data_IF_161907878294
#
_entry.id   IF_161907878294
#
_cell.length_a   1.000
_cell.length_b   1.000
_cell.length_c   1.000
_cell.angle_alpha   90.00
_cell.angle_beta   90.00
_cell.angle_gamma   90.00
#
_symmetry.space_group_name_H-M   'P 1'
#
loop_
_entity.id
_entity.type
_entity.pdbx_description
1 polymer ?
#
# COMPACT_ATOMS: atom_id res chain seq x y z
N UNK A 1 -38.10 -40.01 17.56
CA UNK A 1 -38.89 -40.98 17.45
C UNK A 1 -38.85 -42.35 17.85
N UNK A 2 -39.13 -42.95 19.04
CA UNK A 2 -39.47 -44.29 19.27
C UNK A 2 -39.63 -45.47 18.55
N UNK A 3 -39.41 -46.34 18.16
CA UNK A 3 -39.91 -46.88 16.85
C UNK A 3 -39.50 -48.74 17.24
N UNK A 4 -40.97 -49.69 17.46
CA UNK A 4 -40.65 -51.02 17.69
C UNK A 4 -40.54 -50.79 19.37
N UNK A 5 -41.52 -50.94 20.44
CA UNK A 5 -40.85 -51.51 21.94
C UNK A 5 -40.59 -53.06 21.68
N UNK A 6 -39.66 -53.35 22.54
CA UNK A 6 -39.12 -54.98 22.38
C UNK A 6 -40.13 -55.84 21.98
N UNK A 7 -39.70 -57.27 21.09
CA UNK A 7 -40.64 -57.85 20.28
C UNK A 7 -42.17 -58.52 20.94
N UNK A 8 -41.44 -58.27 22.81
CA UNK A 8 -42.76 -59.46 23.32
C UNK A 8 -43.39 -58.25 23.70
N UNK A 9 -43.36 -56.98 23.73
CA UNK A 9 -44.51 -55.87 24.44
C UNK A 9 -45.63 -54.95 22.89
N UNK A 10 -46.68 -55.34 23.18
CA UNK A 10 -47.65 -54.90 22.42
C UNK A 10 -47.89 -53.56 21.94
N UNK A 11 -47.22 -52.93 22.81
CA UNK A 11 -47.60 -51.36 22.65
C UNK A 11 -46.78 -50.48 24.34
N UNK A 12 -46.59 -49.51 23.50
CA UNK A 12 -46.36 -48.43 24.39
C UNK A 12 -46.96 -47.75 25.40
N UNK A 13 -46.97 -48.15 27.08
CA UNK A 13 -47.03 -48.00 28.28
C UNK A 13 -47.21 -46.08 27.93
N UNK A 14 -48.29 -45.80 29.42
CA UNK A 14 -47.99 -44.24 29.98
C UNK A 14 -46.67 -44.01 30.89
N UNK A 15 -46.15 -45.35 31.24
CA UNK A 15 -45.04 -45.40 32.35
C UNK A 15 -43.89 -44.62 31.30
N UNK A 16 -44.04 -45.61 29.91
CA UNK A 16 -42.68 -45.41 28.58
C UNK A 16 -42.74 -44.16 28.46
N UNK A 17 -43.98 -43.30 28.51
CA UNK A 17 -43.94 -41.88 27.89
C UNK A 17 -43.60 -41.07 28.86
N UNK A 18 -43.89 -41.15 30.00
CA UNK A 18 -43.16 -40.58 31.30
C UNK A 18 -41.49 -40.25 31.50
N UNK A 19 -40.98 -41.77 31.19
CA UNK A 19 -40.01 -42.12 31.15
C UNK A 19 -39.22 -41.45 29.77
N UNK A 20 -39.83 -41.30 28.80
CA UNK A 20 -39.43 -40.62 27.38
C UNK A 20 -39.17 -39.17 27.39
N UNK A 21 -40.23 -38.74 28.17
CA UNK A 21 -40.60 -37.21 28.24
C UNK A 21 -39.78 -36.83 29.28
N UNK A 22 -39.19 -37.23 30.52
CA UNK A 22 -37.85 -36.99 30.82
C UNK A 22 -36.62 -37.05 30.67
N UNK A 23 -36.44 -38.05 29.65
CA UNK A 23 -35.30 -37.85 28.87
C UNK A 23 -34.61 -37.24 27.60
N UNK A 24 -36.08 -37.02 26.88
CA UNK A 24 -35.81 -35.91 25.24
C UNK A 24 -35.39 -34.98 25.93
N UNK A 25 -35.57 -34.07 26.32
CA UNK A 25 -35.14 -32.73 27.27
C UNK A 25 -33.15 -32.87 26.80
N UNK A 26 -32.68 -34.14 28.15
CA UNK A 26 -31.06 -34.44 27.74
C UNK A 26 -30.98 -34.55 26.24
N UNK A 27 -31.40 -35.37 25.65
CA UNK A 27 -31.24 -35.77 24.02
C UNK A 27 -31.28 -34.03 23.40
N UNK A 28 -32.43 -33.31 23.42
CA UNK A 28 -32.44 -31.97 23.13
C UNK A 28 -31.35 -31.08 23.43
N UNK A 29 -30.91 -30.53 24.70
CA UNK A 29 -29.72 -30.23 25.20
C UNK A 29 -28.23 -30.45 24.63
N UNK A 30 -28.09 -32.37 24.52
CA UNK A 30 -26.66 -33.23 23.83
C UNK A 30 -26.86 -32.44 22.26
N UNK A 31 -28.26 -32.74 21.70
CA UNK A 31 -27.82 -32.04 19.97
C UNK A 31 -27.96 -30.48 20.14
N UNK A 32 -28.45 -29.87 20.51
CA UNK A 32 -27.69 -28.15 20.93
C UNK A 32 -26.60 -28.01 20.53
N UNK A 33 -26.10 -28.93 21.92
CA UNK A 33 -24.77 -28.41 21.81
C UNK A 33 -23.58 -28.99 21.14
N UNK A 34 -23.82 -30.58 20.68
CA UNK A 34 -23.03 -30.89 19.20
C UNK A 34 -23.37 -29.99 17.88
N UNK A 35 -24.32 -29.38 17.85
CA UNK A 35 -24.46 -28.13 16.81
C UNK A 35 -24.03 -26.34 17.19
N UNK A 36 -24.24 -26.40 18.22
CA UNK A 36 -23.44 -25.06 19.17
C UNK A 36 -21.75 -25.63 18.62
N UNK A 37 -21.17 -26.82 18.52
CA UNK A 37 -20.05 -26.79 19.35
C UNK A 37 -19.43 -27.02 17.56
N UNK A 38 -20.33 -27.47 16.73
CA UNK A 38 -20.11 -27.95 15.06
C UNK A 38 -19.95 -26.31 14.63
N UNK A 39 -20.81 -25.41 14.85
CA UNK A 39 -20.58 -24.22 14.49
C UNK A 39 -19.77 -23.34 14.82
N UNK A 40 -19.31 -23.20 16.13
CA UNK A 40 -18.44 -22.47 16.67
C UNK A 40 -16.63 -22.95 16.36
N UNK A 41 -16.66 -24.47 16.07
CA UNK A 41 -15.44 -25.26 15.16
C UNK A 41 -15.25 -24.34 13.86
N UNK A 42 -16.44 -24.16 13.03
CA UNK A 42 -16.59 -23.81 11.62
C UNK A 42 -16.13 -22.44 11.20
N UNK A 43 -16.59 -21.66 12.55
CA UNK A 43 -15.95 -19.80 12.73
C UNK A 43 -14.97 -19.72 13.14
N UNK A 44 -14.38 -20.84 13.62
CA UNK A 44 -12.85 -20.77 14.37
C UNK A 44 -12.14 -21.22 12.91
N UNK A 45 -12.41 -21.81 12.22
CA UNK A 45 -11.77 -22.07 10.91
C UNK A 45 -11.77 -20.76 10.17
N UNK A 46 -13.13 -20.28 9.74
CA UNK A 46 -13.42 -19.16 9.41
C UNK A 46 -12.20 -18.12 9.68
N UNK A 47 -12.24 -17.96 10.72
CA UNK A 47 -11.52 -16.48 11.43
C UNK A 47 -9.95 -17.18 11.15
N UNK A 48 -9.29 -18.39 11.68
CA UNK A 48 -7.94 -18.62 11.15
C UNK A 48 -7.40 -18.10 9.65
N UNK A 49 -8.36 -18.35 8.94
CA UNK A 49 -7.80 -18.25 7.52
C UNK A 49 -8.06 -16.87 7.05
N UNK A 50 -8.87 -15.96 7.70
CA UNK A 50 -9.05 -14.66 7.41
C UNK A 50 -7.71 -14.17 7.74
N UNK A 51 -7.53 -14.69 9.18
CA UNK A 51 -5.67 -13.90 10.32
C UNK A 51 -4.85 -14.43 9.12
N UNK A 52 -4.57 -15.50 8.20
CA UNK A 52 -3.69 -15.70 7.57
C UNK A 52 -3.45 -14.82 6.86
N UNK A 53 -5.07 -14.90 5.83
CA UNK A 53 -4.87 -14.11 4.68
C UNK A 53 -4.31 -12.45 5.19
N UNK A 54 -4.93 -11.83 6.03
CA UNK A 54 -4.33 -10.27 6.77
C UNK A 54 -2.66 -10.47 6.83
N UNK A 55 -2.18 -11.55 6.74
CA UNK A 55 -0.65 -11.37 7.11
C UNK A 55 -0.01 -11.54 6.24
N UNK A 56 -0.57 -12.75 5.02
CA UNK A 56 -0.07 -12.42 3.80
C UNK A 56 -0.27 -11.07 2.80
N UNK A 57 -1.13 -10.57 3.13
CA UNK A 57 -1.36 -8.96 2.56
C UNK A 57 -0.43 -8.22 3.09
N UNK A 58 -0.01 -8.18 4.55
CA UNK A 58 1.07 -7.01 4.98
C UNK A 58 2.21 -7.27 4.47
N UNK A 59 2.64 -8.87 5.01
CA UNK A 59 4.08 -9.36 3.76
C UNK A 59 4.27 -8.83 2.17
N UNK A 60 3.82 -8.83 1.24
CA UNK A 60 3.33 -8.62 0.38
C UNK A 60 3.18 -7.16 -0.19
N UNK A 61 3.71 -6.16 -0.30
CA UNK A 61 3.89 -4.85 -0.26
C UNK A 61 4.10 -4.21 -1.49
N UNK A 62 5.15 -4.66 -2.06
CA UNK A 62 5.84 -4.24 -3.09
C UNK A 62 4.97 -4.61 -5.06
N UNK A 63 4.39 -5.28 -4.52
CA UNK A 63 3.13 -5.51 -5.89
C UNK A 63 1.82 -5.38 -6.11
N UNK A 64 1.40 -4.19 -6.34
CA UNK A 64 -0.60 -4.87 -6.40
C UNK A 64 -0.91 -6.04 -7.26
N UNK A 65 -0.41 -6.66 -8.20
CA UNK A 65 -0.39 -8.29 -8.81
C UNK A 65 -0.61 -9.08 -8.14
N UNK A 66 0.56 -9.17 -7.05
CA UNK A 66 0.91 -10.20 -6.34
C UNK A 66 0.06 -10.24 -5.00
N UNK A 67 -0.42 -8.82 -4.13
CA UNK A 67 -1.61 -9.03 -3.34
C UNK A 67 -2.85 -9.28 -4.00
N UNK A 68 -3.08 -9.11 -4.80
CA UNK A 68 -4.55 -9.60 -5.63
C UNK A 68 -4.75 -10.54 -6.27
N UNK A 69 -3.66 -11.09 -6.52
CA UNK A 69 -3.57 -12.76 -6.68
C UNK A 69 -3.60 -14.09 -5.79
N UNK A 70 -2.75 -13.18 -4.38
CA UNK A 70 -2.68 -14.14 -3.42
C UNK A 70 -4.51 -13.63 -2.54
N UNK A 71 -5.08 -13.02 -2.75
CA UNK A 71 -6.20 -12.91 -1.96
C UNK A 71 -7.38 -13.59 -3.23
N UNK A 72 -7.15 -13.38 -4.19
CA UNK A 72 -7.84 -14.38 -5.17
C UNK A 72 -8.11 -15.54 -5.00
N UNK A 73 -6.81 -16.11 -4.62
CA UNK A 73 -6.68 -17.15 -4.37
C UNK A 73 -7.11 -18.04 -3.10
N UNK A 74 -6.99 -17.31 -1.82
CA UNK A 74 -7.48 -17.64 -0.67
C UNK A 74 -9.09 -17.55 -0.37
N UNK A 75 -9.77 -16.61 -1.69
CA UNK A 75 -11.20 -16.20 -1.78
C UNK A 75 -11.85 -17.51 -2.65
N UNK A 76 -11.13 -18.12 -3.29
CA UNK A 76 -11.49 -18.92 -4.00
C UNK A 76 -11.23 -20.49 -3.24
N UNK A 77 -10.52 -20.79 -2.05
CA UNK A 77 -10.59 -21.43 -1.63
C UNK A 77 -11.42 -21.94 -0.42
N UNK A 78 -11.39 -20.51 0.19
CA UNK A 78 -12.63 -19.92 1.61
C UNK A 78 -14.19 -19.78 1.12
N UNK A 79 -14.09 -20.04 -0.09
CA UNK A 79 -15.58 -19.68 -0.73
C UNK A 79 -16.36 -20.80 -1.49
N UNK A 80 -15.22 -21.48 -1.61
CA UNK A 80 -15.79 -22.45 -2.49
C UNK A 80 -15.95 -22.53 -4.42
N UNK A 81 -15.26 -21.49 -4.85
CA UNK A 81 -15.77 -21.08 -5.77
C UNK A 81 -15.29 -21.36 -7.12
N UNK A 82 -15.76 -20.84 -8.47
CA UNK A 82 -14.72 -21.51 -9.53
C UNK A 82 -14.03 -20.59 -10.59
N UNK A 83 -14.59 -19.70 -10.14
CA UNK A 83 -14.35 -18.17 -10.97
C UNK A 83 -14.10 -17.01 -9.71
N UNK A 84 -12.45 -16.51 -9.85
CA UNK A 84 -12.51 -14.70 -9.16
C UNK A 84 -12.36 -13.70 -9.98
N UNK A 85 -12.67 -12.73 -9.93
CA UNK A 85 -12.10 -11.47 -10.68
C UNK A 85 -12.42 -11.04 -10.40
N UNK A 86 -11.04 -9.46 -10.67
CA UNK A 86 -10.94 -8.66 -9.45
C UNK A 86 -10.19 -7.41 -10.68
N UNK A 87 -11.17 -6.17 -10.76
CA UNK A 87 -11.15 -5.53 -12.18
C UNK A 87 -10.53 -4.22 -11.35
N UNK A 88 -9.80 -3.80 -11.61
CA UNK A 88 -9.15 -1.96 -10.51
C UNK A 88 -9.60 -0.94 -11.68
N UNK A 89 -9.45 0.03 -11.41
CA UNK A 89 -9.89 1.12 -12.23
C UNK A 89 -8.72 2.31 -11.99
N UNK A 90 -8.39 2.58 -13.30
CA UNK A 90 -7.42 3.37 -13.83
C UNK A 90 -6.91 4.76 -12.31
N UNK A 91 -8.09 5.08 -11.80
CA UNK A 91 -8.20 6.00 -11.09
C UNK A 91 -9.30 6.08 -10.06
N UNK A 92 -8.89 5.91 -8.66
CA UNK A 92 -9.85 5.76 -7.81
C UNK A 92 -11.11 6.99 -7.73
N UNK A 93 -12.69 6.34 -7.55
CA UNK A 93 -13.55 7.07 -8.02
C UNK A 93 -13.83 7.34 -6.14
N UNK A 94 -14.35 8.59 -6.20
CA UNK A 94 -15.05 9.33 -4.86
C UNK A 94 -16.53 9.28 -5.06
N UNK A 95 -16.87 8.77 -3.90
CA UNK A 95 -18.69 8.30 -3.53
C UNK A 95 -19.07 9.65 -2.87
N UNK A 96 -20.02 10.68 -3.11
CA UNK A 96 -20.35 11.53 -2.68
C UNK A 96 -21.15 10.83 -1.61
N UNK A 97 -21.51 11.85 -0.53
CA UNK A 97 -22.98 11.51 0.78
C UNK A 97 -24.05 10.93 0.31
N UNK A 98 -24.59 11.23 -0.52
CA UNK A 98 -25.64 10.89 -1.56
C UNK A 98 -25.62 9.44 -2.51
N UNK A 99 -24.61 8.98 -2.45
CA UNK A 99 -24.31 7.95 -2.74
C UNK A 99 -24.20 7.80 -4.02
N UNK A 100 -23.95 9.11 -5.10
CA UNK A 100 -23.69 9.33 -6.29
C UNK A 100 -22.19 9.29 -6.44
N UNK A 101 -21.98 9.26 -7.26
CA UNK A 101 -20.53 9.16 -8.01
C UNK A 101 -19.98 10.55 -8.52
N UNK A 102 -19.58 11.59 -8.05
CA UNK A 102 -19.22 12.99 -8.02
C UNK A 102 -18.88 13.14 -9.56
N UNK A 103 -17.90 11.70 -10.38
CA UNK A 103 -16.84 12.01 -11.52
C UNK A 103 -17.78 12.04 -12.47
N UNK A 104 -18.25 13.40 -13.19
CA UNK A 104 -19.13 13.44 -14.32
C UNK A 104 -18.72 13.23 -15.86
N UNK A 105 -17.48 12.28 -15.67
CA UNK A 105 -17.21 11.88 -17.00
C UNK A 105 -17.46 10.07 -16.89
N UNK A 106 -18.47 9.88 -16.43
CA UNK A 106 -19.02 8.35 -16.37
C UNK A 106 -19.20 7.54 -17.80
N UNK A 107 -18.62 7.98 -19.05
CA UNK A 107 -18.54 7.82 -20.37
C UNK A 107 -17.64 6.81 -20.54
N UNK A 108 -16.81 6.91 -19.64
CA UNK A 108 -15.77 5.66 -20.53
C UNK A 108 -14.59 5.51 -18.89
N UNK A 109 -15.25 4.72 -18.00
CA UNK A 109 -14.73 3.80 -16.92
C UNK A 109 -13.80 3.05 -17.59
N UNK A 110 -12.55 3.19 -17.39
CA UNK A 110 -11.35 2.47 -17.25
C UNK A 110 -10.96 1.69 -16.51
N UNK A 111 -10.83 0.40 -17.02
CA UNK A 111 -10.19 -0.65 -15.96
C UNK A 111 -8.64 -0.94 -16.40
N UNK A 112 -7.73 -0.51 -15.50
CA UNK A 112 -6.76 -0.74 -16.00
C UNK A 112 -5.86 -2.15 -16.09
N UNK A 113 -6.48 -2.33 -14.83
CA UNK A 113 -5.95 -3.84 -14.47
C UNK A 113 -6.62 -4.97 -14.32
N UNK A 114 -6.94 -6.49 -14.97
CA UNK A 114 -7.71 -7.14 -14.98
C UNK A 114 -7.62 -8.48 -14.72
N UNK A 115 -7.88 -9.08 -13.46
CA UNK A 115 -7.39 -10.44 -12.62
C UNK A 115 -8.04 -11.53 -12.96
N UNK A 116 -8.03 -12.93 -12.84
CA UNK A 116 -9.20 -13.59 -13.16
C UNK A 116 -8.24 -14.71 -12.90
N UNK A 117 -9.20 -15.79 -11.77
CA UNK A 117 -8.46 -16.98 -11.58
C UNK A 117 -9.48 -18.17 -11.68
N UNK A 118 -9.46 -18.90 -11.81
CA UNK A 118 -10.06 -20.14 -12.26
C UNK A 118 -9.60 -21.53 -11.34
N UNK A 119 -10.82 -21.99 -9.86
CA UNK A 119 -10.14 -22.79 -10.06
C UNK A 119 -9.73 -24.34 -10.54
N UNK A 120 -8.62 -25.23 -10.57
CA UNK A 120 -8.82 -26.55 -11.38
C UNK A 120 -9.68 -27.53 -11.05
N UNK A 121 -10.02 -28.25 -11.89
CA UNK A 121 -11.36 -29.15 -11.97
C UNK A 121 -10.91 -30.43 -11.37
N UNK A 122 -9.34 -30.54 -11.10
CA UNK A 122 -8.94 -32.16 -10.71
C UNK A 122 -7.71 -31.63 -9.22
N UNK A 123 -8.82 -31.93 -8.09
CA UNK A 123 -8.23 -32.21 -7.15
C UNK A 123 -6.70 -32.20 -6.47
N UNK A 124 -6.04 -31.33 -6.96
CA UNK A 124 -4.97 -30.44 -6.47
C UNK A 124 -5.61 -29.00 -6.82
N UNK A 125 -5.00 -28.42 -5.41
CA UNK A 125 -5.47 -26.70 -5.34
C UNK A 125 -4.53 -26.17 -6.33
N UNK A 126 -4.17 -26.22 -7.47
CA UNK A 126 -4.04 -25.46 -8.14
C UNK A 126 -4.94 -24.22 -8.90
N UNK A 127 -4.34 -23.20 -8.58
CA UNK A 127 -5.54 -21.71 -9.51
C UNK A 127 -4.18 -21.49 -10.87
N UNK A 128 -5.08 -21.30 -11.81
CA UNK A 128 -4.43 -21.15 -12.95
C UNK A 128 -5.02 -19.67 -13.40
N UNK A 129 -4.12 -18.94 -14.18
CA UNK A 129 -4.57 -18.01 -14.17
C UNK A 129 -4.97 -18.08 -16.04
N UNK A 130 -6.24 -17.71 -15.90
CA UNK A 130 -6.90 -17.99 -17.02
C UNK A 130 -6.72 -17.00 -18.39
N UNK A 131 -6.89 -17.06 -19.43
CA UNK A 131 -6.59 -16.02 -20.14
C UNK A 131 -8.12 -15.84 -20.05
N UNK A 132 -8.27 -14.44 -20.09
CA UNK A 132 -9.32 -13.78 -20.29
C UNK A 132 -10.39 -13.72 -21.13
N UNK A 133 -11.21 -14.82 -22.03
CA UNK A 133 -11.68 -14.07 -23.00
C UNK A 133 -12.74 -13.02 -23.83
N UNK A 134 -12.21 -12.56 -24.87
CA UNK A 134 -13.02 -10.81 -24.95
C UNK A 134 -14.39 -11.05 -24.41
N UNK A 135 -15.23 -12.36 -24.38
CA UNK A 135 -16.75 -12.27 -24.48
C UNK A 135 -16.82 -11.89 -22.73
N UNK A 136 -16.03 -12.84 -22.43
CA UNK A 136 -16.05 -12.95 -20.53
C UNK A 136 -15.38 -11.73 -19.94
N UNK A 137 -14.72 -10.88 -20.55
CA UNK A 137 -13.98 -9.60 -20.38
C UNK A 137 -15.20 -8.84 -20.24
N UNK A 138 -16.00 -8.85 -21.56
CA UNK A 138 -17.09 -7.87 -21.97
C UNK A 138 -18.48 -8.04 -20.65
N UNK A 139 -18.57 -9.22 -20.61
CA UNK A 139 -19.58 -9.32 -18.69
C UNK A 139 -18.91 -8.78 -18.07
N UNK A 140 -17.73 -9.19 -17.36
CA UNK A 140 -17.27 -8.97 -16.34
C UNK A 140 -16.96 -7.35 -16.11
N UNK A 141 -16.77 -6.97 -17.47
CA UNK A 141 -16.69 -5.36 -17.34
C UNK A 141 -18.54 -4.59 -17.02
N UNK A 142 -18.64 -4.90 -18.08
CA UNK A 142 -20.40 -4.55 -17.48
C UNK A 142 -21.33 -4.51 -16.22
N UNK A 143 -20.29 -5.91 -15.58
CA UNK A 143 -20.85 -6.19 -14.00
C UNK A 143 -20.21 -5.48 -13.13
N UNK A 144 -19.00 -5.58 -13.53
CA UNK A 144 -18.34 -3.80 -13.05
C UNK A 144 -18.91 -2.75 -12.87
N UNK A 145 -19.07 -1.81 -14.10
CA UNK A 145 -19.99 -0.75 -14.37
C UNK A 145 -21.10 -0.64 -13.75
N UNK A 146 -21.44 -1.78 -13.17
CA UNK A 146 -23.12 -1.63 -12.58
C UNK A 146 -23.46 -1.54 -11.40
N UNK A 147 -21.81 -2.37 -11.07
CA UNK A 147 -21.48 -2.14 -9.32
C UNK A 147 -20.58 -0.91 -8.69
N UNK A 148 -20.10 -0.60 -10.00
CA UNK A 148 -19.69 1.10 -9.47
C UNK A 148 -20.88 2.43 -9.39
N UNK A 149 -21.63 1.92 -10.43
CA UNK A 149 -22.60 2.94 -11.04
C UNK A 149 -23.92 2.82 -9.56
N UNK A 150 -23.70 1.62 -9.04
CA UNK A 150 -24.89 1.72 -7.79
C UNK A 150 -23.58 0.96 -6.59
N UNK A 151 -23.20 1.43 -5.79
CA UNK A 151 -21.59 1.24 -5.27
C UNK A 151 -22.39 -0.14 -4.15
N UNK A 152 -23.27 -1.02 -4.28
CA UNK A 152 -23.79 -1.95 -3.29
C UNK A 152 -23.40 -3.60 -3.84
N UNK A 153 -23.49 -4.28 -2.68
CA UNK A 153 -23.50 -5.75 -3.52
C UNK A 153 -24.09 -6.04 -4.19
N UNK A 154 -23.83 -6.95 -5.00
CA UNK A 154 -24.70 -6.85 -6.86
C UNK A 154 -24.78 -9.03 -6.36
N UNK A 155 -25.81 -9.46 -5.96
CA UNK A 155 -25.84 -10.88 -5.71
C UNK A 155 -26.51 -11.62 -6.90
N UNK A 156 -26.19 -12.10 -7.79
CA UNK A 156 -27.36 -12.85 -8.96
C UNK A 156 -26.92 -14.45 -8.76
N UNK A 157 -28.32 -15.08 -8.32
CA UNK A 157 -28.61 -16.24 -8.05
C UNK A 157 -28.61 -16.90 -9.67
N UNK A 158 -29.28 -16.51 -10.64
CA UNK A 158 -29.32 -17.07 -11.99
C UNK A 158 -28.90 -15.95 -13.27
N UNK A 159 -27.52 -16.00 -13.77
CA UNK A 159 -27.17 -15.30 -14.76
C UNK A 159 -27.86 -14.98 -15.78
N UNK A 160 -28.63 -16.32 -16.38
CA UNK A 160 -29.41 -16.15 -17.09
C UNK A 160 -30.83 -15.87 -17.24
N UNK A 161 -31.29 -15.01 -16.03
CA UNK A 161 -32.16 -14.33 -15.67
C UNK A 161 -32.35 -12.69 -15.99
N UNK A 162 -30.72 -12.34 -16.36
CA UNK A 162 -30.54 -10.91 -16.23
C UNK A 162 -30.38 -10.81 -17.69
N UNK A 163 -31.06 -10.32 -18.29
CA UNK A 163 -31.47 -9.82 -20.09
C UNK A 163 -30.19 -8.99 -20.45
N UNK A 164 -29.51 -8.21 -19.85
CA UNK A 164 -28.85 -7.13 -19.93
C UNK A 164 -27.49 -8.13 -19.49
N UNK A 165 -27.28 -9.11 -18.98
CA UNK A 165 -25.89 -10.17 -18.82
C UNK A 165 -25.68 -10.75 -20.03
N UNK A 166 -26.61 -11.42 -20.45
CA UNK A 166 -26.79 -12.28 -21.04
C UNK A 166 -26.71 -11.95 -22.61
N UNK A 167 -27.26 -11.10 -23.01
CA UNK A 167 -26.49 -10.09 -24.75
C UNK A 167 -25.32 -10.05 -24.17
N UNK A 168 -24.59 -9.37 -23.44
CA UNK A 168 -23.17 -8.96 -23.06
C UNK A 168 -22.71 -9.90 -23.37
N UNK A 169 -22.82 -10.98 -22.49
CA UNK A 169 -21.83 -12.56 -22.25
C UNK A 169 -21.63 -13.34 -23.20
N UNK A 170 -22.57 -13.74 -24.19
CA UNK A 170 -21.94 -14.54 -25.34
C UNK A 170 -22.70 -16.22 -25.16
N UNK A 171 -21.87 -16.65 -26.18
CA UNK A 171 -22.06 -18.22 -25.90
C UNK A 171 -21.00 -18.68 -24.88
N UNK A 172 -19.55 -17.48 -24.64
CA UNK A 172 -18.59 -17.76 -23.50
C UNK A 172 -19.27 -17.87 -22.13
N UNK A 173 -20.17 -17.54 -21.48
CA UNK A 173 -20.47 -17.54 -20.06
C UNK A 173 -21.65 -18.37 -19.95
N UNK A 174 -22.12 -19.55 -20.83
CA UNK A 174 -22.93 -20.60 -20.52
C UNK A 174 -22.27 -21.20 -19.66
N UNK A 175 -21.33 -21.59 -18.56
CA UNK A 175 -20.43 -21.76 -17.52
C UNK A 175 -20.98 -21.14 -16.58
N UNK A 176 -21.11 -19.92 -16.64
CA UNK A 176 -21.79 -18.95 -15.38
C UNK A 176 -22.85 -19.16 -14.68
N UNK A 177 -23.66 -19.48 -13.45
CA UNK A 177 -24.44 -19.44 -12.95
C UNK A 177 -24.70 -18.53 -12.01
N UNK A 178 -23.93 -18.41 -11.02
CA UNK A 178 -24.55 -17.31 -9.66
C UNK A 178 -23.07 -16.60 -10.04
N UNK A 179 -23.54 -15.36 -9.27
CA UNK A 179 -22.15 -14.37 -9.22
C UNK A 179 -22.67 -13.31 -7.68
N UNK A 180 -21.45 -13.21 -6.85
CA UNK A 180 -21.61 -12.00 -6.26
C UNK A 180 -20.55 -11.04 -6.91
N UNK A 181 -21.07 -10.02 -6.92
CA UNK A 181 -20.12 -8.72 -6.87
C UNK A 181 -19.72 -7.17 -5.89
N UNK A 182 -19.05 -6.93 -5.50
CA UNK A 182 -18.56 -5.60 -4.30
C UNK A 182 -17.89 -5.00 -5.04
N UNK A 183 -17.80 -3.64 -5.12
CA UNK A 183 -17.05 -2.71 -4.65
C UNK A 183 -15.52 -3.10 -3.81
N UNK A 184 -14.80 -2.52 -4.39
CA UNK A 184 -13.27 -2.56 -3.21
C UNK A 184 -12.84 -1.24 -2.98
N UNK A 185 -13.18 -0.80 -1.73
CA UNK A 185 -12.86 0.36 -1.50
C UNK A 185 -11.70 0.61 -0.29
N UNK A 186 -10.94 2.02 -0.65
CA UNK A 186 -10.17 2.21 0.38
C UNK A 186 -9.63 2.70 1.49
N UNK A 187 -9.43 3.19 2.18
CA UNK A 187 -9.87 3.69 3.86
C UNK A 187 -10.27 5.21 3.99
N UNK A 188 -10.32 5.69 2.31
CA UNK A 188 -11.26 7.14 2.33
C UNK A 188 -12.55 7.21 1.52
N UNK A 189 -13.25 5.79 1.53
CA UNK A 189 -14.18 5.03 0.83
C UNK A 189 -14.16 5.35 -0.47
N UNK A 190 -12.80 5.34 -1.20
CA UNK A 190 -12.60 5.83 -2.49
C UNK A 190 -12.69 4.13 -3.33
N UNK A 191 -13.60 4.12 -4.11
CA UNK A 191 -13.84 2.93 -4.83
C UNK A 191 -12.23 2.51 -6.10
N UNK A 192 -11.86 1.87 -5.75
CA UNK A 192 -10.39 1.19 -5.94
C UNK A 192 -10.37 0.41 -7.23
N UNK A 193 -12.20 -0.55 -7.52
CA UNK A 193 -12.08 -1.24 -7.98
C UNK A 193 -12.90 -2.04 -7.82
N UNK A 194 -13.50 -3.60 -8.61
CA UNK A 194 -14.40 -4.36 -8.15
C UNK A 194 -14.02 -5.85 -7.68
N UNK A 195 -14.57 -6.68 -6.97
CA UNK A 195 -14.43 -7.80 -6.79
C UNK A 195 -15.61 -8.91 -7.09
N UNK A 196 -15.36 -9.88 -7.88
CA UNK A 196 -16.58 -10.38 -8.42
C UNK A 196 -15.95 -11.89 -7.75
N UNK A 197 -16.66 -12.79 -7.43
CA UNK A 197 -16.81 -14.69 -7.27
C UNK A 197 -18.06 -15.72 -8.62
N UNK A 198 -17.27 -16.34 -8.86
CA UNK A 198 -18.39 -17.10 -9.99
C UNK A 198 -18.54 -18.43 -9.35
N UNK A 199 -20.15 -19.36 -9.65
CA UNK A 199 -19.66 -20.53 -9.76
C UNK A 199 -19.55 -20.78 -8.09
N UNK A 200 -20.32 -20.94 -7.12
CA UNK A 200 -20.16 -21.96 -6.07
C UNK A 200 -20.12 -23.60 -6.73
N UNK A 201 -19.23 -23.76 -5.77
CA UNK A 201 -18.52 -25.55 -5.85
C UNK A 201 -20.18 -26.73 -6.07
N UNK A 202 -20.89 -26.55 -5.32
CA UNK A 202 -22.44 -27.05 -4.81
C UNK A 202 -23.62 -26.27 -5.82
N UNK A 203 -23.25 -26.07 -6.53
CA UNK A 203 -24.25 -25.01 -7.75
C UNK A 203 -25.30 -24.47 -6.58
N UNK A 204 -25.05 -24.10 -5.60
CA UNK A 204 -26.24 -23.15 -4.52
C UNK A 204 -25.69 -21.69 -4.80
N UNK A 205 -26.78 -20.84 -4.28
CA UNK A 205 -26.85 -19.34 -4.59
C UNK A 205 -25.81 -18.91 -3.51
N UNK A 206 -25.54 -17.72 -3.66
CA UNK A 206 -24.85 -17.31 -2.38
C UNK A 206 -25.40 -17.02 -1.21
N UNK A 207 -25.19 -17.09 -0.36
CA UNK A 207 -26.34 -17.14 1.21
C UNK A 207 -25.95 -15.76 1.99
N UNK A 208 -26.11 -15.44 2.63
CA UNK A 208 -26.35 -14.11 3.91
C UNK A 208 -24.56 -14.13 4.74
N UNK A 209 -24.09 -15.50 4.34
CA UNK A 209 -22.95 -15.85 5.58
C UNK A 209 -21.70 -15.64 4.33
N UNK A 210 -21.83 -15.75 3.27
CA UNK A 210 -21.42 -16.00 1.57
C UNK A 210 -20.92 -14.32 1.84
N UNK A 211 -21.86 -13.41 1.74
CA UNK A 211 -22.29 -12.32 1.51
C UNK A 211 -20.75 -11.52 2.34
N UNK A 212 -21.56 -11.66 3.89
CA UNK A 212 -20.21 -11.08 4.89
C UNK A 212 -18.84 -11.55 4.73
N UNK A 213 -18.90 -12.87 4.76
CA UNK A 213 -17.40 -13.25 4.55
C UNK A 213 -16.93 -12.88 3.54
N UNK A 214 -17.71 -12.98 1.83
CA UNK A 214 -16.94 -11.95 0.67
C UNK A 214 -16.31 -10.28 1.11
N UNK A 215 -17.14 -9.86 1.74
CA UNK A 215 -17.09 -8.65 2.25
C UNK A 215 -16.37 -8.14 2.96
N UNK A 216 -15.79 -8.80 4.05
CA UNK A 216 -14.53 -9.04 4.66
C UNK A 216 -13.62 -9.44 4.11
N UNK A 217 -13.12 -9.99 2.86
CA UNK A 217 -12.21 -11.01 2.23
C UNK A 217 -12.30 -9.30 1.39
N UNK A 218 -13.03 -8.32 0.44
CA UNK A 218 -12.60 -7.69 0.12
C UNK A 218 -12.22 -6.37 0.13
N UNK A 219 -12.57 -5.80 2.24
CA UNK A 219 -12.18 -5.16 2.30
C UNK A 219 -11.00 -4.95 3.10
N UNK A 220 -10.29 -6.12 3.21
CA UNK A 220 -8.42 -6.13 3.55
C UNK A 220 -7.96 -6.53 1.93
N UNK A 221 -8.90 -6.71 0.87
CA UNK A 221 -8.04 -6.96 -0.56
C UNK A 221 -7.63 -4.97 -0.69
N UNK A 222 -8.81 -4.40 -0.56
CA UNK A 222 -9.02 -2.99 -0.35
C UNK A 222 -8.15 -2.33 0.41
N UNK A 223 -7.29 -2.75 1.34
CA UNK A 223 -6.16 -2.31 2.64
C UNK A 223 -5.13 -2.50 1.74
N UNK A 224 -5.01 -3.85 1.36
CA UNK A 224 -3.80 -4.40 0.93
C UNK A 224 -3.22 -3.55 -0.49
N UNK A 225 -4.35 -3.67 -1.29
CA UNK A 225 -3.76 -2.66 -2.82
C UNK A 225 -3.25 -1.19 -2.21
N UNK A 226 -4.74 -0.57 -1.31
CA UNK A 226 -3.66 0.71 -1.13
C UNK A 226 -2.80 1.26 -0.25
N UNK A 227 -2.13 0.31 0.31
CA UNK A 227 -1.09 0.16 1.04
C UNK A 227 0.23 0.07 -0.19
N UNK A 228 -0.44 -0.84 -0.51
CA UNK A 228 0.70 -1.33 -1.61
C UNK A 228 0.93 0.13 -2.83
N UNK A 229 -0.05 1.04 -3.29
CA UNK A 229 -0.07 2.16 -3.70
C UNK A 229 0.28 3.80 -3.24
N UNK A 230 0.51 3.27 -1.93
CA UNK A 230 0.82 4.12 -1.21
C UNK A 230 2.27 4.09 -0.81
N UNK A 231 2.97 2.66 -0.61
CA UNK A 231 4.20 2.64 -0.89
C UNK A 231 5.25 2.82 -2.21
N UNK A 232 3.95 2.71 -3.32
CA UNK A 232 4.74 2.86 -4.82
C UNK A 232 4.46 4.65 -4.84
N UNK A 233 3.78 5.02 -4.47
CA UNK A 233 3.96 6.91 -4.12
C UNK A 233 5.20 7.26 -3.18
N UNK A 234 5.06 6.70 -2.19
CA UNK A 234 6.32 7.44 -1.35
C UNK A 234 7.78 7.08 -1.88
N UNK A 235 8.09 5.62 -2.52
CA UNK A 235 9.14 5.54 -3.06
C UNK A 235 9.40 6.19 -4.33
N UNK A 236 8.73 6.62 -5.36
CA UNK A 236 8.54 7.53 -6.33
C UNK A 236 8.61 9.35 -5.50
N UNK A 237 8.34 9.54 -4.87
CA UNK A 237 8.79 10.41 -4.14
C UNK A 237 10.13 10.91 -3.63
N UNK A 238 10.32 9.94 -3.03
CA UNK A 238 11.80 9.52 -2.49
C UNK A 238 12.80 9.91 -2.97
N UNK A 239 12.19 8.89 -4.30
CA UNK A 239 13.57 8.56 -5.69
C UNK A 239 13.33 10.62 -6.15
N UNK A 240 12.57 11.90 -6.15
CA UNK A 240 11.78 12.58 -7.20
C UNK A 240 13.12 13.19 -5.76
N UNK A 241 13.15 13.30 -4.61
CA UNK A 241 13.95 13.95 -3.66
C UNK A 241 15.35 13.91 -3.66
N UNK A 242 15.56 12.50 -3.82
CA UNK A 242 16.99 12.31 -4.30
C UNK A 242 17.96 13.08 -5.44
N UNK A 243 17.08 13.08 -6.21
CA UNK A 243 17.47 13.49 -7.65
C UNK A 243 17.54 15.15 -7.55
N UNK A 244 16.78 15.51 -6.81
CA UNK A 244 16.53 17.30 -6.33
C UNK A 244 17.64 17.46 -5.75
N UNK A 245 17.56 16.98 -5.02
CA UNK A 245 19.25 16.98 -3.55
C UNK A 245 20.39 16.79 -4.12
N UNK A 246 20.50 15.79 -5.47
CA UNK A 246 21.40 15.65 -5.99
C UNK A 246 22.19 16.99 -7.47
N UNK A 247 21.10 17.12 -7.65
CA UNK A 247 21.09 18.34 -8.97
C UNK A 247 21.15 19.62 -7.78
N UNK A 248 20.93 19.73 -6.95
CA UNK A 248 20.84 21.01 -6.06
C UNK A 248 22.77 21.13 -5.43
N UNK A 249 22.97 19.52 -4.76
CA UNK A 249 24.37 19.22 -4.54
C UNK A 249 25.52 19.57 -5.69
N UNK A 250 25.07 19.36 -7.05
CA UNK A 250 26.34 19.83 -8.27
C UNK A 250 25.82 21.24 -8.37
N UNK A 251 24.78 21.84 -8.44
CA UNK A 251 25.03 23.34 -8.53
C UNK A 251 25.96 23.95 -7.29
N UNK A 252 25.88 23.73 -5.90
CA UNK A 252 26.10 24.03 -5.07
C UNK A 252 27.98 24.16 -4.93
N UNK A 253 28.66 22.33 -5.75
CA UNK A 253 29.37 22.38 -5.39
C UNK A 253 30.46 23.14 -6.21
N UNK A 254 32.26 23.36 -5.62
CA UNK A 254 33.06 24.36 -6.37
C UNK A 254 33.74 23.57 -7.33
N UNK A 255 33.94 24.32 -8.72
CA UNK A 255 34.92 23.26 -9.39
C UNK A 255 36.33 23.18 -8.78
N UNK A 256 36.65 21.77 -8.60
CA UNK A 256 38.24 21.65 -8.47
C UNK A 256 38.90 22.25 -8.59
N UNK A 257 39.18 23.38 -10.01
CA UNK A 257 40.43 24.05 -10.11
C UNK A 257 40.40 25.08 -9.20
N UNK A 258 39.19 25.79 -8.68
CA UNK A 258 39.07 26.30 -7.51
C UNK A 258 39.88 25.98 -6.36
N UNK A 259 39.50 25.12 -5.75
CA UNK A 259 39.94 24.13 -4.65
C UNK A 259 41.46 23.76 -4.78
N UNK A 260 41.89 23.31 -6.10
CA UNK A 260 42.93 23.54 -6.07
C UNK A 260 43.96 24.83 -6.26
N UNK A 261 43.81 25.85 -6.77
CA UNK A 261 44.19 26.53 -6.42
C UNK A 261 44.27 27.59 -4.75
N UNK A 262 43.43 27.31 -4.08
CA UNK A 262 43.15 27.71 -2.66
C UNK A 262 44.44 26.69 -2.18
N UNK A 263 44.40 25.57 -2.25
CA UNK A 263 45.51 24.42 -2.00
C UNK A 263 47.39 24.96 -2.07
N UNK A 264 47.39 25.25 -3.49
CA UNK A 264 48.55 25.76 -3.93
C UNK A 264 48.87 27.13 -3.61
N UNK A 265 47.96 27.77 -3.50
CA UNK A 265 48.31 29.56 -2.53
C UNK A 265 49.21 29.45 -1.58
N UNK A 266 49.97 30.46 -1.32
CA UNK A 266 50.77 30.76 -0.31
C UNK A 266 49.64 31.45 0.82
N UNK A 267 49.82 30.42 1.83
CA UNK A 267 48.95 30.92 3.45
C UNK A 267 49.55 32.49 4.06
N UNK A 268 49.31 33.54 3.97
CA UNK A 268 50.38 34.59 4.28
C UNK A 268 50.07 34.40 5.78
N UNK A 269 51.34 35.19 7.23
CA UNK A 269 51.39 34.87 8.51
C UNK A 269 50.76 36.18 8.98
N UNK A 270 50.01 35.16 10.35
CA UNK A 270 49.18 36.16 10.97
C UNK A 270 49.48 37.86 11.00
N UNK A 271 50.84 38.19 11.23
CA UNK A 271 51.65 39.68 11.63
C UNK A 271 51.61 40.13 9.79
N UNK A 272 51.42 39.50 8.61
CA UNK A 272 51.79 40.42 7.63
C UNK A 272 50.25 41.05 7.13
N UNK A 273 49.19 40.20 7.90
CA UNK A 273 48.19 41.26 7.81
C UNK A 273 47.28 41.14 8.68
N UNK A 274 47.74 41.19 9.55
CA UNK A 274 47.41 41.78 11.34
C UNK A 274 45.90 41.33 11.65
N UNK A 275 45.66 39.97 11.53
CA UNK A 275 44.57 39.58 11.63
C UNK A 275 43.62 39.08 13.09
N UNK A 276 44.67 39.40 14.12
CA UNK A 276 44.36 39.52 15.48
C UNK A 276 44.11 40.75 16.15
N UNK A 277 43.78 41.59 14.77
CA UNK A 277 43.57 43.03 15.49
C UNK A 277 42.33 43.21 15.36
N UNK A 278 41.66 43.92 16.46
CA UNK A 278 39.72 44.04 16.02
C UNK A 278 40.00 45.55 15.06
N UNK A 279 41.13 46.24 15.06
CA UNK A 279 41.30 47.31 14.08
C UNK A 279 41.13 46.82 12.65
N UNK A 280 41.61 45.48 12.76
CA UNK A 280 40.93 45.15 11.43
C UNK A 280 40.15 45.44 9.72
N UNK A 281 41.45 46.26 8.67
CA UNK A 281 40.47 46.57 7.48
C UNK A 281 40.59 45.34 6.77
N UNK A 282 39.43 44.96 6.29
CA UNK A 282 39.15 43.93 5.70
C UNK A 282 38.81 44.10 4.03
N UNK A 283 38.73 45.44 3.97
CA UNK A 283 38.92 46.08 2.61
C UNK A 283 39.92 46.11 1.90
N UNK A 284 41.08 46.27 2.49
CA UNK A 284 42.22 45.69 2.18
C UNK A 284 42.12 44.40 1.35
N UNK A 285 41.80 43.84 1.52
CA UNK A 285 41.93 42.25 0.86
C UNK A 285 41.02 42.22 -0.34
N UNK A 286 41.25 41.20 -0.79
CA UNK A 286 40.10 41.28 -1.83
C UNK A 286 39.37 39.41 -1.55
N UNK A 287 38.60 38.97 -2.63
CA UNK A 287 37.78 37.50 -2.05
C UNK A 287 39.00 36.62 -2.14
N UNK A 288 39.37 36.21 -2.86
CA UNK A 288 40.70 35.45 -3.19
C UNK A 288 41.76 35.29 -1.62
N UNK A 289 42.07 36.64 -1.28
CA UNK A 289 42.81 36.64 -0.23
C UNK A 289 41.89 36.39 1.02
N UNK A 290 41.22 36.95 1.03
CA UNK A 290 40.02 36.59 2.20
C UNK A 290 40.23 34.80 2.54
N UNK A 291 40.34 34.08 1.36
CA UNK A 291 39.89 32.84 1.52
C UNK A 291 41.53 32.00 2.26
N UNK A 292 42.77 32.96 1.81
CA UNK A 292 43.54 32.58 2.68
C UNK A 292 43.70 33.01 3.81
N UNK A 293 43.35 33.82 4.22
CA UNK A 293 43.16 34.52 5.79
C UNK A 293 42.55 33.56 6.39
N UNK A 294 40.94 32.82 5.81
CA UNK A 294 40.37 32.26 6.97
C UNK A 294 41.03 30.92 6.79
N UNK A 295 41.77 30.25 5.94
CA UNK A 295 42.72 29.20 5.90
C UNK A 295 43.84 29.73 7.42
N UNK A 296 44.14 30.66 7.36
CA UNK A 296 44.93 30.97 8.45
C UNK A 296 44.58 30.87 9.82
N UNK A 297 43.69 31.70 9.98
CA UNK A 297 42.40 31.28 11.28
C UNK A 297 42.57 29.80 11.85
N UNK A 298 41.90 29.15 10.83
CA UNK A 298 42.05 27.44 10.96
C UNK A 298 43.32 26.64 11.33
N UNK A 299 44.36 27.27 11.05
CA UNK A 299 45.80 26.93 11.37
C UNK A 299 46.58 27.72 12.88
N UNK A 300 46.00 28.96 12.86
CA UNK A 300 46.60 29.67 14.29
C UNK A 300 45.54 28.99 15.68
N UNK A 301 44.41 28.91 15.16
CA UNK A 301 43.47 28.48 16.38
C UNK A 301 43.55 26.84 16.42
N UNK A 302 44.62 25.88 16.04
CA UNK A 302 44.78 24.68 16.15
C UNK A 302 43.83 23.56 15.76
N UNK A 303 42.71 24.63 15.27
CA UNK A 303 41.43 23.36 14.70
C UNK A 303 41.53 22.50 13.51
N UNK A 304 42.84 22.50 12.94
CA UNK A 304 43.38 21.74 11.84
C UNK A 304 43.33 19.99 12.81
N UNK A 305 44.46 20.39 13.49
CA UNK A 305 45.49 19.22 14.70
C UNK A 305 44.22 18.89 15.28
N UNK A 306 43.53 19.47 16.33
CA UNK A 306 42.63 19.46 16.96
C UNK A 306 41.59 18.05 16.67
N UNK A 307 41.10 18.63 15.69
CA UNK A 307 39.76 17.94 14.94
C UNK A 307 39.98 17.02 13.72
N UNK A 308 41.25 16.86 13.87
CA UNK A 308 41.97 15.57 12.37
C UNK A 308 41.20 16.38 11.07
N UNK A 309 41.35 17.41 10.57
CA UNK A 309 40.68 18.14 9.46
C UNK A 309 41.84 17.91 8.54
N UNK A 310 41.29 17.11 7.27
CA UNK A 310 42.05 17.04 6.14
C UNK A 310 41.96 18.68 5.17
N UNK A 311 43.35 18.83 5.15
CA UNK A 311 43.54 20.30 3.88
C UNK A 311 42.83 20.58 3.14
N UNK A 312 42.58 19.26 2.23
CA UNK A 312 41.86 19.28 1.20
C UNK A 312 40.46 19.60 1.33
N UNK A 313 40.01 18.92 2.67
CA UNK A 313 38.64 19.36 2.48
C UNK A 313 38.19 20.70 3.19
N UNK A 314 39.38 21.22 3.92
CA UNK A 314 39.00 22.58 4.45
C UNK A 314 38.95 23.40 3.19
N UNK A 315 39.66 23.12 2.08
CA UNK A 315 40.10 24.35 1.15
C UNK A 315 38.64 23.99 0.34
N UNK A 316 38.05 22.86 -0.19
CA UNK A 316 36.49 22.35 -0.58
C UNK A 316 35.88 23.18 0.15
N UNK A 317 35.97 23.41 1.60
CA UNK A 317 34.67 23.65 2.09
C UNK A 317 34.58 24.99 2.70
N UNK A 318 35.76 25.96 2.62
CA UNK A 318 36.00 27.38 2.07
C UNK A 318 35.59 28.20 1.11
N UNK A 319 35.99 27.36 0.07
CA UNK A 319 35.51 27.75 -1.27
C UNK A 319 34.60 27.61 -1.22
N UNK A 320 33.70 26.23 -1.35
CA UNK A 320 32.05 25.97 -1.74
C UNK A 320 31.55 27.12 -0.63
N UNK A 321 31.89 27.19 0.37
CA UNK A 321 31.29 28.18 1.37
C UNK A 321 31.12 29.57 0.14
N UNK A 322 32.27 30.17 0.35
CA UNK A 322 32.51 31.41 -0.37
C UNK A 322 31.73 31.47 -2.28
N UNK A 323 31.29 30.44 -2.54
CA UNK A 323 30.90 30.63 -3.80
C UNK A 323 28.84 29.87 -3.96
N UNK A 324 28.79 29.87 -2.31
CA UNK A 324 27.22 30.20 -2.09
C UNK A 324 26.95 31.44 -1.49
N UNK A 325 27.62 32.18 -1.00
CA UNK A 325 27.43 33.61 -0.45
C UNK A 325 27.01 34.39 -1.80
N UNK A 326 25.39 35.31 -1.88
CA UNK A 326 25.13 35.74 -2.68
C UNK A 326 25.70 37.60 -2.92
N UNK A 327 26.02 37.67 -4.09
CA UNK A 327 26.64 39.17 -4.34
C UNK A 327 25.99 40.18 -3.63
N UNK A 328 25.39 40.29 -2.72
CA UNK A 328 24.55 41.74 -1.88
C UNK A 328 24.94 42.74 -1.09
N UNK A 329 24.30 43.83 -0.93
CA UNK A 329 24.87 44.60 -0.17
C UNK A 329 25.57 44.14 1.23
N UNK A 330 24.37 43.75 2.19
CA UNK A 330 25.42 43.05 3.00
C UNK A 330 24.61 41.23 3.16
N UNK A 331 25.09 40.73 4.20
CA UNK A 331 25.36 38.99 4.07
C UNK A 331 25.85 38.68 3.23
N UNK A 332 26.83 39.21 2.42
CA UNK A 332 27.90 38.75 1.58
C UNK A 332 28.43 37.84 2.22
N UNK A 333 29.60 37.69 1.12
CA UNK A 333 31.15 36.78 1.87
C UNK A 333 31.92 37.26 2.76
N UNK A 334 32.10 38.59 2.73
CA UNK A 334 32.99 39.98 3.18
C UNK A 334 31.93 39.88 4.90
N UNK A 335 30.96 39.82 5.25
CA UNK A 335 30.36 40.33 5.70
C UNK A 335 30.86 38.70 7.01
N UNK A 336 30.65 37.76 6.30
CA UNK A 336 31.17 36.29 7.01
C UNK A 336 32.22 36.36 7.67
N UNK A 337 33.26 36.89 6.58
CA UNK A 337 34.66 36.79 6.81
C UNK A 337 34.65 37.59 8.05
N UNK A 338 34.11 38.57 8.27
CA UNK A 338 34.55 39.66 9.00
C UNK A 338 33.79 38.93 10.03
N UNK A 339 32.99 38.06 10.79
CA UNK A 339 32.12 37.74 11.87
C UNK A 339 33.48 36.55 12.19
N UNK A 340 34.22 36.20 10.95
CA UNK A 340 34.85 34.93 11.68
C UNK A 340 36.25 35.57 12.20
N UNK A 341 36.41 36.48 11.61
CA UNK A 341 37.74 37.37 11.71
C UNK A 341 37.61 37.88 13.64
N UNK A 342 36.64 38.34 13.94
CA UNK A 342 36.37 39.12 14.90
C UNK A 342 36.29 38.23 15.82
N UNK A 343 35.67 36.95 15.48
CA UNK A 343 35.62 35.85 16.81
C UNK A 343 37.07 35.46 16.56
N UNK A 344 38.03 35.11 15.56
CA UNK A 344 39.16 34.54 15.75
C UNK A 344 40.50 36.09 16.90
N UNK A 345 40.19 36.87 16.39
CA UNK A 345 40.55 38.27 17.09
C UNK A 345 39.99 38.41 18.80
N UNK A 346 38.81 37.63 19.33
CA UNK A 346 38.54 37.40 20.85
C UNK A 346 38.95 35.78 21.09
N UNK A 347 39.62 35.16 20.24
CA UNK A 347 40.00 33.64 20.80
C UNK A 347 41.41 33.49 21.03
N UNK A 348 42.14 34.74 20.20
CA UNK A 348 43.78 34.83 20.16
C UNK A 348 44.38 35.93 20.76
#
# INVERSE_FOLDING_TARGET
QLINKNPDASAFTNEDQELCNRYLPFCGIGITNAQLFELSQKEFQRNKVLIEMIHDIFEEQTSISKVVNRVMKRSLKLMKCEHCSVMLLNEPLIESEDGQITDRNSENLKFSNNFHLKAATSGRHSVIPSEINGELLNALTALSERVVSNPKTLCISDINEDANIKNLAGRSCEDIKTVISMPIRNSKSEILGVASLMNKVNNSPFDENDISLFEAIVLFCGLGINNTMLYDQMAKAKAKQHVALEVLSYHVKCPQMEVEKLKLSLIPSQSTINLSSMKFDDFSLDPDQMLTASVRMFIDCGLIEEFNIDYQTLCWWLTTTRKNYRNVIYHNWRHAFNVAQSMFAILT
#
